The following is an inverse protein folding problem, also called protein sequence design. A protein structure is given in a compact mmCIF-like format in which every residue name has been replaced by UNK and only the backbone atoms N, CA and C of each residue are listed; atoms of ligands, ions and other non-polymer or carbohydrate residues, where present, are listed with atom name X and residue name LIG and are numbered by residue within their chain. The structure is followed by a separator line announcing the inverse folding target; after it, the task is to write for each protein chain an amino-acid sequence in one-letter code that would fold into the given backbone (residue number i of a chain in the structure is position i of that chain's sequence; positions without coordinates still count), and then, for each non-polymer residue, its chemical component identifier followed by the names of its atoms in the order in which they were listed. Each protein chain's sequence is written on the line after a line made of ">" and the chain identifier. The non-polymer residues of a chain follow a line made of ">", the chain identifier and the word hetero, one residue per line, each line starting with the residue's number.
data_IF_634546551415
#
_entry.id   IF_634546551415
#
_cell.length_a   1.000
_cell.length_b   1.000
_cell.length_c   1.000
_cell.angle_alpha   90.00
_cell.angle_beta   90.00
_cell.angle_gamma   90.00
#
_symmetry.space_group_name_H-M   'P 1'
#
loop_
_entity.id
_entity.type
_entity.pdbx_description
1 polymer ?
#
# COMPACT_ATOMS: atom_id res chain seq x y z
N UNK A 1 -16.38 -19.65 -5.03
CA UNK A 1 -16.39 -20.44 -6.27
C UNK A 1 -17.55 -19.12 -6.84
N UNK A 2 -18.62 -19.16 -7.18
CA UNK A 2 -19.58 -17.93 -7.19
C UNK A 2 -19.26 -16.50 -7.72
N UNK A 3 -18.46 -15.83 -6.62
CA UNK A 3 -18.14 -14.87 -6.58
C UNK A 3 -16.59 -14.23 -7.31
N UNK A 4 -15.61 -15.92 -7.37
CA UNK A 4 -15.07 -15.77 -7.97
C UNK A 4 -15.17 -15.59 -9.61
N UNK A 5 -16.31 -16.54 -10.11
CA UNK A 5 -16.28 -16.99 -11.41
C UNK A 5 -17.32 -15.36 -11.78
N UNK A 6 -18.09 -14.55 -11.08
CA UNK A 6 -18.19 -13.38 -11.35
C UNK A 6 -17.19 -12.38 -11.75
N UNK A 7 -16.32 -12.49 -10.74
CA UNK A 7 -14.84 -11.62 -10.68
C UNK A 7 -14.23 -12.20 -12.58
N UNK A 8 -14.09 -12.67 -13.12
CA UNK A 8 -13.53 -13.86 -14.24
C UNK A 8 -13.95 -13.17 -15.12
N UNK A 9 -16.23 -13.59 -15.39
CA UNK A 9 -16.42 -12.97 -16.28
C UNK A 9 -16.48 -11.66 -16.71
N UNK A 10 -16.35 -10.66 -15.86
CA UNK A 10 -16.33 -9.22 -15.76
C UNK A 10 -14.97 -9.01 -16.62
N UNK A 11 -14.39 -9.56 -16.18
CA UNK A 11 -12.50 -9.66 -17.06
C UNK A 11 -12.41 -10.08 -18.25
N UNK A 12 -13.29 -11.46 -19.18
CA UNK A 12 -13.25 -11.48 -19.86
C UNK A 12 -13.79 -10.88 -20.98
N UNK A 13 -15.22 -10.45 -20.38
CA UNK A 13 -15.60 -8.96 -21.30
C UNK A 13 -14.96 -8.00 -21.54
N UNK A 14 -14.20 -7.21 -20.78
CA UNK A 14 -13.15 -6.46 -20.19
C UNK A 14 -11.99 -6.94 -21.54
N UNK A 15 -11.16 -8.12 -21.49
CA UNK A 15 -10.38 -7.84 -22.77
C UNK A 15 -10.88 -8.67 -23.53
N UNK A 16 -11.96 -8.61 -23.74
CA UNK A 16 -12.41 -9.10 -25.14
C UNK A 16 -12.77 -7.54 -25.68
N UNK A 17 -13.57 -6.47 -25.24
CA UNK A 17 -13.62 -5.08 -25.39
C UNK A 17 -12.31 -4.47 -25.86
N UNK A 18 -11.10 -5.13 -25.39
CA UNK A 18 -9.58 -4.12 -24.99
C UNK A 18 -8.89 -4.91 -26.79
N UNK A 19 -9.00 -6.43 -27.09
CA UNK A 19 -8.90 -7.01 -28.37
C UNK A 19 -9.63 -6.52 -29.43
N UNK A 20 -11.31 -5.98 -29.55
CA UNK A 20 -11.37 -5.21 -30.43
C UNK A 20 -11.55 -3.84 -30.32
N UNK A 21 -11.07 -3.50 -29.93
CA UNK A 21 -10.12 -2.07 -29.69
C UNK A 21 -9.23 -1.85 -30.38
N UNK A 22 -8.28 -2.46 -30.31
CA UNK A 22 -7.09 -3.14 -30.94
C UNK A 22 -7.09 -3.30 -32.24
N UNK A 23 -7.90 -4.55 -32.65
CA UNK A 23 -8.35 -4.49 -34.17
C UNK A 23 -8.97 -3.27 -34.31
N UNK A 24 -9.83 -2.65 -34.33
CA UNK A 24 -9.89 -1.48 -34.59
C UNK A 24 -8.95 -0.28 -34.70
N UNK A 25 -7.67 -0.31 -34.58
CA UNK A 25 -6.43 0.77 -34.78
C UNK A 25 -6.00 1.37 -33.54
N UNK A 26 -6.47 0.91 -32.12
CA UNK A 26 -6.01 1.79 -30.85
C UNK A 26 -4.74 1.48 -30.82
N UNK A 27 -3.98 2.11 -30.61
CA UNK A 27 -2.45 1.46 -29.84
C UNK A 27 -2.17 2.13 -28.91
N UNK A 28 -2.50 3.38 -28.47
CA UNK A 28 -2.84 3.08 -26.77
C UNK A 28 -2.99 2.12 -25.59
N UNK A 29 -1.96 2.19 -24.51
CA UNK A 29 -2.18 1.22 -23.84
C UNK A 29 -3.96 1.01 -23.43
N UNK A 30 -4.57 0.10 -23.26
CA UNK A 30 -6.25 0.21 -22.55
C UNK A 30 -6.24 -0.46 -21.67
N UNK A 31 -6.94 0.26 -20.55
CA UNK A 31 -7.37 0.32 -19.38
C UNK A 31 -8.69 0.60 -19.01
N UNK A 32 -8.95 0.02 -17.75
CA UNK A 32 -10.02 0.49 -17.02
C UNK A 32 -10.02 0.81 -15.55
N UNK A 33 -11.87 1.42 -15.18
CA UNK A 33 -11.44 1.76 -13.58
C UNK A 33 -12.39 0.54 -12.80
N UNK A 34 -12.28 -0.34 -13.51
CA UNK A 34 -13.33 -1.51 -12.77
C UNK A 34 -12.87 -1.67 -11.58
N UNK A 35 -11.53 -1.75 -11.13
CA UNK A 35 -11.22 -1.34 -10.04
C UNK A 35 -11.65 -0.73 -8.60
N UNK A 36 -12.01 -0.70 -7.97
CA UNK A 36 -12.61 0.71 -7.28
C UNK A 36 -12.06 0.21 -5.93
N UNK A 37 -12.03 1.74 -4.95
CA UNK A 37 -11.05 1.55 -3.31
C UNK A 37 -11.99 0.70 -2.47
N UNK A 38 -13.03 0.84 -3.29
CA UNK A 38 -14.02 -0.20 -1.96
C UNK A 38 -13.29 -2.29 -1.93
N UNK A 39 -12.35 -2.39 -2.46
CA UNK A 39 -11.44 -3.17 -2.28
C UNK A 39 -10.92 -3.51 -0.94
N UNK A 40 -10.34 -2.44 -0.27
CA UNK A 40 -10.47 -1.57 1.13
C UNK A 40 -11.15 -1.11 1.84
N UNK A 41 -11.64 -0.01 1.78
CA UNK A 41 -12.61 1.03 2.04
C UNK A 41 -13.80 0.12 2.79
N UNK A 42 -14.25 -0.49 1.97
CA UNK A 42 -15.86 -0.98 1.59
C UNK A 42 -16.90 0.11 1.63
N UNK A 43 -16.64 1.11 0.78
CA UNK A 43 -17.86 1.88 0.85
C UNK A 43 -18.76 1.71 0.58
N UNK A 44 -20.09 1.43 0.90
CA UNK A 44 -21.62 1.03 1.26
C UNK A 44 -22.40 0.37 0.42
N UNK A 45 -22.17 -0.73 0.43
CA UNK A 45 -23.70 -1.58 0.26
C UNK A 45 -23.77 -2.10 -1.51
N UNK A 46 -22.68 -2.99 -1.38
CA UNK A 46 -22.98 -3.74 -3.15
C UNK A 46 -22.22 -4.89 -3.06
N UNK A 47 -23.10 -6.27 -3.15
CA UNK A 47 -22.72 -7.50 -3.49
C UNK A 47 -21.83 -7.58 -4.84
N UNK A 48 -21.53 -6.24 -5.43
CA UNK A 48 -20.99 -5.85 -6.66
C UNK A 48 -19.79 -5.66 -6.89
N UNK A 49 -18.93 -4.92 -5.50
CA UNK A 49 -17.91 -4.68 -5.08
C UNK A 49 -16.55 -5.87 -4.69
N UNK A 50 -17.10 -7.47 -4.60
CA UNK A 50 -16.46 -7.92 -3.91
C UNK A 50 -16.40 -9.18 -5.12
N UNK A 51 -16.31 -8.85 -6.65
CA UNK A 51 -16.07 -8.85 -7.99
C UNK A 51 -14.87 -7.98 -8.68
N UNK A 52 -14.47 -7.28 -8.04
CA UNK A 52 -13.83 -6.27 -8.80
C UNK A 52 -12.32 -6.35 -8.31
N UNK A 53 -11.99 -7.24 -7.79
CA UNK A 53 -10.20 -7.09 -7.73
C UNK A 53 -8.82 -7.14 -8.55
N UNK A 54 -8.14 -6.05 -8.35
CA UNK A 54 -6.82 -5.87 -9.56
C UNK A 54 -6.60 -7.59 -10.06
N UNK A 55 -6.26 -8.27 -9.36
CA UNK A 55 -5.79 -9.40 -9.69
C UNK A 55 -6.61 -10.44 -10.55
N UNK A 56 -7.87 -10.06 -10.89
CA UNK A 56 -8.77 -10.85 -11.42
C UNK A 56 -9.27 -10.12 -12.84
N UNK A 57 -9.70 -8.35 -12.20
CA UNK A 57 -10.55 -8.10 -12.75
C UNK A 57 -9.84 -7.30 -14.21
N UNK A 58 -8.76 -7.30 -14.31
CA UNK A 58 -7.78 -6.32 -14.82
C UNK A 58 -6.52 -7.05 -15.17
N UNK A 59 -6.79 -8.60 -15.31
CA UNK A 59 -5.36 -9.40 -15.73
C UNK A 59 -5.84 -9.43 -16.89
N UNK A 60 -4.62 -9.32 -18.00
CA UNK A 60 -4.84 -9.26 -19.74
C UNK A 60 -5.12 -7.73 -20.70
N UNK A 61 -5.16 -6.98 -19.63
CA UNK A 61 -4.88 -5.49 -20.04
C UNK A 61 -4.02 -5.00 -20.35
N UNK A 62 -3.48 -3.96 -21.16
CA UNK A 62 -2.19 -3.31 -21.39
C UNK A 62 -1.78 -2.65 -20.20
N UNK A 63 -2.67 -1.99 -19.12
CA UNK A 63 -2.55 -1.56 -17.92
C UNK A 63 -3.72 -1.70 -17.29
N UNK A 64 -3.27 -1.26 -15.73
CA UNK A 64 -4.43 -1.58 -14.78
C UNK A 64 -4.65 0.33 -14.63
N UNK A 65 -5.76 0.16 -13.51
CA UNK A 65 -6.75 1.48 -13.70
C UNK A 65 -7.43 1.28 -12.50
N UNK A 66 -7.44 2.28 -11.48
CA UNK A 66 -8.00 2.29 -10.29
C UNK A 66 -8.85 3.71 -9.88
N UNK A 67 -10.62 3.74 -9.68
CA UNK A 67 -10.81 4.88 -8.86
C UNK A 67 -10.80 4.48 -7.45
N UNK A 68 -10.24 5.25 -6.62
CA UNK A 68 -10.23 5.38 -5.09
C UNK A 68 -10.56 7.52 -4.09
N UNK A 69 -11.26 7.07 -3.58
CA UNK A 69 -11.49 8.48 -2.75
C UNK A 69 -11.16 8.35 -1.26
N UNK A 70 -10.76 7.69 -0.71
CA UNK A 70 -10.09 7.41 0.83
C UNK A 70 -8.86 7.35 0.49
N UNK A 71 -8.17 8.37 1.58
CA UNK A 71 -6.77 8.90 1.17
C UNK A 71 -5.95 8.05 2.12
N UNK A 72 -6.51 6.91 3.38
CA UNK A 72 -6.28 6.67 4.55
C UNK A 72 -5.71 5.35 4.05
N UNK A 73 -5.71 4.40 2.80
CA UNK A 73 -5.63 3.25 2.27
C UNK A 73 -4.55 3.64 0.86
N UNK A 74 -4.05 4.76 0.82
CA UNK A 74 -3.11 5.24 -0.35
C UNK A 74 -1.85 3.94 -0.63
N UNK A 75 -1.22 4.02 0.20
CA UNK A 75 -0.08 2.91 -0.12
C UNK A 75 -0.75 2.09 -0.47
N UNK A 76 -1.88 1.24 0.56
CA UNK A 76 -1.92 -0.14 0.31
C UNK A 76 -2.71 -0.36 -1.50
N UNK A 77 -3.58 0.80 -1.34
CA UNK A 77 -4.36 0.66 -3.06
C UNK A 77 -3.12 0.46 -4.59
N UNK A 78 -1.75 1.40 -3.71
CA UNK A 78 -1.03 1.32 -4.67
C UNK A 78 -0.13 0.07 -4.91
N UNK A 79 0.26 -0.91 -3.46
CA UNK A 79 0.59 -1.51 -3.49
C UNK A 79 0.12 -3.45 -4.50
N UNK A 80 -1.65 -2.65 -3.81
CA UNK A 80 -2.26 -4.18 -4.69
C UNK A 80 -1.91 -3.68 -6.36
N UNK A 81 -1.91 -2.80 -6.64
CA UNK A 81 -2.34 -2.25 -8.25
C UNK A 81 -0.72 -3.02 -8.97
N UNK A 82 0.23 -2.60 -7.77
CA UNK A 82 1.93 -2.67 -8.10
C UNK A 82 1.76 -4.35 -8.18
N UNK A 83 1.54 -4.88 -7.40
CA UNK A 83 1.32 -6.32 -7.17
C UNK A 83 0.27 -7.16 -8.72
N UNK A 84 -0.72 -6.86 -8.48
CA UNK A 84 -1.41 -6.75 -9.31
C UNK A 84 -0.99 -6.40 -11.29
N UNK A 85 -0.19 -5.34 -11.52
CA UNK A 85 0.00 -4.74 -12.83
C UNK A 85 1.43 -5.71 -13.59
N UNK A 86 2.09 -6.49 -12.09
CA UNK A 86 3.39 -7.51 -13.00
C UNK A 86 4.13 -7.07 -13.50
N UNK A 87 4.34 -5.54 -13.28
CA UNK A 87 5.32 -4.59 -14.42
C UNK A 87 4.65 -4.05 -15.95
N UNK A 88 3.52 -4.21 -15.80
CA UNK A 88 2.08 -3.12 -16.63
C UNK A 88 1.97 -1.78 -15.81
N UNK A 89 2.33 -0.91 -16.42
CA UNK A 89 1.68 0.20 -16.24
C UNK A 89 0.48 0.28 -15.21
N UNK A 90 0.12 1.06 -14.33
CA UNK A 90 -1.19 1.18 -13.60
C UNK A 90 -1.43 3.28 -13.48
N UNK A 91 -2.76 3.48 -13.59
CA UNK A 91 -3.10 4.82 -13.23
C UNK A 91 -4.50 4.76 -12.70
N UNK A 92 -4.37 5.94 -11.73
CA UNK A 92 -5.64 6.57 -10.88
C UNK A 92 -6.66 7.39 -11.95
N UNK A 93 -7.58 6.96 -12.38
CA UNK A 93 -8.32 6.92 -13.16
C UNK A 93 -9.49 8.17 -12.51
N UNK A 94 -9.94 7.78 -11.42
CA UNK A 94 -10.43 9.15 -10.47
C UNK A 94 -10.27 8.99 -8.98
N UNK A 95 -10.17 10.15 -8.82
CA UNK A 95 -9.49 10.42 -7.13
C UNK A 95 -10.19 11.52 -6.54
N UNK A 96 -10.89 12.53 -5.45
CA UNK A 96 -10.95 13.70 -5.06
C UNK A 96 -9.98 14.01 -4.12
N UNK A 97 -9.69 15.08 -3.56
CA UNK A 97 -9.21 16.15 -2.91
C UNK A 97 -10.04 17.27 -2.43
N UNK A 98 -10.00 17.17 -1.21
CA UNK A 98 -11.46 18.56 -0.44
C UNK A 98 -10.14 19.80 -0.22
N UNK A 99 -8.97 20.37 -0.56
CA UNK A 99 -8.64 20.83 -0.51
C UNK A 99 -7.27 21.06 -1.47
N UNK A 100 -6.37 21.94 -1.73
CA UNK A 100 -4.88 21.80 -2.46
C UNK A 100 -3.71 21.15 -1.67
N UNK A 101 -3.77 21.09 -0.33
CA UNK A 101 -2.66 20.25 -0.13
C UNK A 101 -2.91 18.77 -0.25
N UNK A 102 -4.68 18.44 0.01
CA UNK A 102 -4.43 16.95 0.03
C UNK A 102 -4.38 16.77 -1.89
N UNK A 103 -4.33 17.85 -3.01
CA UNK A 103 -4.61 17.66 -4.55
C UNK A 103 -2.83 17.49 -4.57
N UNK A 104 -1.85 17.84 -4.08
CA UNK A 104 -0.40 17.61 -3.68
C UNK A 104 -0.28 16.46 -3.08
N UNK A 105 -0.63 16.10 -1.88
CA UNK A 105 -0.37 14.47 -0.94
C UNK A 105 -0.53 13.80 -2.39
N UNK A 106 -2.06 13.65 -3.42
CA UNK A 106 -2.33 12.18 -4.08
C UNK A 106 -1.16 12.34 -4.79
N UNK A 107 -1.13 13.56 -5.86
CA UNK A 107 -0.51 13.73 -6.93
C UNK A 107 1.52 12.88 -6.60
N UNK A 108 1.90 13.91 -5.43
CA UNK A 108 3.21 12.87 -4.84
C UNK A 108 3.00 11.58 -4.67
N UNK A 109 2.23 11.13 -3.92
CA UNK A 109 2.15 9.62 -3.01
C UNK A 109 1.23 8.40 -4.02
N UNK A 110 0.83 8.77 -4.75
CA UNK A 110 0.17 8.17 -6.23
C UNK A 110 1.53 7.40 -6.71
N UNK A 111 2.48 8.47 -7.54
CA UNK A 111 3.45 8.27 -8.08
C UNK A 111 4.72 7.71 -7.45
N UNK A 112 5.15 8.08 -5.95
CA UNK A 112 6.29 7.71 -5.06
C UNK A 112 6.03 6.01 -5.33
N UNK A 113 4.95 5.68 -5.31
CA UNK A 113 3.95 3.96 -5.07
C UNK A 113 4.08 3.55 -6.24
N UNK A 114 4.15 4.06 -6.99
CA UNK A 114 4.40 3.87 -8.94
C UNK A 114 3.43 3.65 -9.68
N UNK A 115 2.36 4.78 -9.42
CA UNK A 115 1.46 5.43 -10.52
C UNK A 115 1.94 6.15 -11.73
N UNK A 116 1.58 5.51 -12.97
CA UNK A 116 1.95 6.03 -13.97
C UNK A 116 1.43 7.36 -14.51
N UNK A 117 -0.10 7.35 -13.63
CA UNK A 117 -0.81 8.82 -14.01
C UNK A 117 -1.64 9.01 -13.15
N UNK A 118 -1.79 10.44 -12.39
CA UNK A 118 -2.99 10.30 -11.77
C UNK A 118 -4.29 11.85 -12.20
N UNK A 119 -5.59 11.38 -12.54
CA UNK A 119 -6.51 11.79 -13.00
C UNK A 119 -7.27 12.27 -12.02
N UNK A 120 -8.05 13.62 -11.48
CA UNK A 120 -8.88 14.42 -10.48
C UNK A 120 -10.17 14.41 -10.91
N UNK A 121 -10.76 13.51 -10.31
CA UNK A 121 -12.54 13.71 -10.74
C UNK A 121 -13.19 14.74 -9.64
N UNK A 122 -13.47 16.01 -9.39
CA UNK A 122 -14.29 16.95 -8.62
C UNK A 122 -15.69 16.63 -9.17
N UNK A 123 -16.50 16.77 -7.49
CA UNK A 123 -17.88 16.56 -7.69
C UNK A 123 -18.63 18.11 -7.82
N UNK A 124 -19.25 18.49 -8.87
CA UNK A 124 -19.67 19.80 -9.02
C UNK A 124 -20.59 19.77 -10.49
N UNK A 125 -21.67 20.61 -10.66
CA UNK A 125 -21.82 21.34 -12.09
C UNK A 125 -21.00 21.45 -12.90
N UNK A 126 -19.83 21.78 -12.59
CA UNK A 126 -18.28 22.37 -13.15
C UNK A 126 -17.33 21.40 -12.75
N UNK A 127 -17.05 20.56 -13.78
CA UNK A 127 -15.54 19.81 -13.56
C UNK A 127 -14.53 20.26 -13.57
N UNK A 128 -14.80 21.59 -13.05
CA UNK A 128 -13.23 23.15 -12.63
C UNK A 128 -12.80 22.47 -11.87
N UNK A 129 -11.15 22.02 -11.70
CA UNK A 129 -10.22 22.24 -10.27
C UNK A 129 -10.15 24.10 -9.86
N UNK A 130 -10.67 24.05 -8.76
CA UNK A 130 -10.30 25.41 -8.42
C UNK A 130 -8.34 26.03 -8.76
N UNK A 131 -8.62 27.03 -8.89
CA UNK A 131 -7.37 27.81 -9.56
C UNK A 131 -5.62 27.33 -8.82
N UNK A 132 -6.70 27.86 -7.37
CA UNK A 132 -5.24 27.14 -6.39
C UNK A 132 -4.92 26.00 -5.96
N UNK A 133 -6.26 24.87 -6.42
CA UNK A 133 -5.64 23.25 -6.31
C UNK A 133 -4.43 23.26 -7.75
N UNK A 134 -4.81 23.34 -8.49
CA UNK A 134 -4.01 23.26 -9.79
C UNK A 134 -2.83 23.82 -10.08
N UNK A 135 -2.27 25.10 -10.01
CA UNK A 135 -1.39 25.78 -9.06
C UNK A 135 -0.72 24.77 -8.17
N UNK A 136 -1.00 24.33 -6.76
CA UNK A 136 -0.21 23.20 -6.16
C UNK A 136 0.09 21.83 -6.80
N UNK A 137 -0.93 21.33 -7.38
CA UNK A 137 -0.63 20.28 -8.56
C UNK A 137 0.81 20.82 -9.67
N UNK A 138 0.80 21.80 -10.15
CA UNK A 138 1.91 22.14 -11.26
C UNK A 138 3.46 22.86 -10.03
N UNK A 139 3.19 23.13 -9.09
CA UNK A 139 4.21 23.02 -7.98
C UNK A 139 4.80 21.68 -8.43
N UNK A 140 4.04 20.69 -7.53
CA UNK A 140 4.44 18.85 -8.06
C UNK A 140 4.70 18.36 -8.87
N UNK A 141 4.37 18.91 -9.79
CA UNK A 141 4.63 18.20 -11.38
C UNK A 141 6.29 19.13 -11.43
N UNK A 142 6.35 20.05 -11.29
CA UNK A 142 7.90 20.98 -11.68
C UNK A 142 8.99 20.29 -10.33
N UNK A 143 8.17 20.18 -9.16
CA UNK A 143 9.40 19.38 -8.17
C UNK A 143 9.99 17.93 -8.88
N UNK A 144 8.78 17.15 -9.53
CA UNK A 144 9.11 15.87 -10.02
C UNK A 144 9.88 15.50 -11.57
N UNK A 145 9.85 16.73 -12.44
CA UNK A 145 10.26 16.62 -13.44
C UNK A 145 11.95 17.01 -13.47
N UNK A 146 12.50 15.72 -12.89
CA UNK A 146 13.93 15.44 -12.78
C UNK A 146 13.70 14.36 -13.50
N UNK A 147 14.73 14.23 -14.26
CA UNK A 147 15.07 12.88 -15.55
C UNK A 147 15.06 11.64 -14.68
N UNK A 148 15.61 11.02 -13.56
CA UNK A 148 16.45 10.26 -13.28
C UNK A 148 15.06 9.38 -12.38
N UNK A 149 14.34 10.51 -11.52
CA UNK A 149 13.09 10.14 -10.95
C UNK A 149 12.06 10.13 -11.29
N UNK A 150 11.47 10.75 -12.78
CA UNK A 150 10.72 10.13 -14.22
C UNK A 150 10.93 9.01 -14.79
N UNK A 151 11.97 8.26 -14.37
CA UNK A 151 12.58 7.42 -15.94
C UNK A 151 13.44 6.21 -15.44
N UNK A 152 14.31 6.58 -13.92
CA UNK A 152 15.23 5.42 -13.67
C UNK A 152 14.79 5.02 -12.31
N UNK A 153 14.03 5.76 -11.27
CA UNK A 153 13.35 5.20 -9.82
C UNK A 153 12.20 4.58 -9.78
N UNK A 154 12.40 3.64 -8.83
CA UNK A 154 11.56 2.60 -8.58
C UNK A 154 10.85 2.86 -7.52
N UNK A 155 9.62 2.34 -6.88
CA UNK A 155 8.95 2.52 -5.44
C UNK A 155 9.64 1.35 -4.24
N UNK A 156 9.91 1.58 -3.42
CA UNK A 156 10.57 1.04 -2.20
C UNK A 156 9.84 0.16 -1.57
N UNK A 157 10.46 -0.71 -1.30
CA UNK A 157 9.45 -1.75 -0.11
C UNK A 157 10.50 -2.14 0.88
N UNK A 158 10.49 -2.38 2.06
CA UNK A 158 11.33 -2.57 3.08
C UNK A 158 11.50 -4.09 3.60
N UNK A 159 10.88 -4.96 2.88
CA UNK A 159 11.13 -6.45 2.87
C UNK A 159 9.66 -6.83 3.48
N UNK A 160 8.89 -5.67 4.02
CA UNK A 160 7.30 -6.10 4.28
C UNK A 160 6.48 -6.32 3.15
N UNK A 161 5.45 -7.58 3.34
CA UNK A 161 4.45 -7.83 2.54
C UNK A 161 3.49 -8.29 2.71
N UNK A 162 2.35 -7.44 2.74
CA UNK A 162 1.14 -7.43 3.02
C UNK A 162 -0.02 -8.59 2.03
N UNK A 163 -0.42 -9.76 3.07
CA UNK A 163 -1.27 -10.47 2.31
C UNK A 163 -2.88 -10.56 2.48
N UNK A 164 -3.07 -10.33 1.02
CA UNK A 164 -4.46 -9.58 0.64
C UNK A 164 -5.28 -11.23 0.26
N UNK A 165 -6.14 -12.18 1.11
CA UNK A 165 -6.52 -12.64 0.66
C UNK A 165 -7.80 -12.81 0.15
N UNK A 166 -7.92 -13.33 -0.92
CA UNK A 166 -9.20 -13.46 -1.68
C UNK A 166 -9.93 -14.34 -1.14
N UNK A 167 -9.29 -15.38 -1.20
CA UNK A 167 -9.81 -16.77 -0.38
C UNK A 167 -10.78 -17.00 0.81
N UNK A 168 -9.77 -16.05 1.84
CA UNK A 168 -10.69 -15.29 3.27
C UNK A 168 -11.77 -14.49 2.83
N UNK A 169 -11.96 -13.54 1.81
CA UNK A 169 -12.38 -12.58 1.46
C UNK A 169 -13.84 -12.96 1.31
N UNK A 170 -13.78 -14.02 0.12
CA UNK A 170 -15.18 -14.58 -0.13
C UNK A 170 -15.74 -15.74 0.48
N UNK A 171 -14.58 -16.67 1.25
CA UNK A 171 -15.60 -16.69 2.17
C UNK A 171 -16.06 -16.66 3.28
N UNK A 172 -15.43 -15.34 3.87
CA UNK A 172 -16.00 -14.82 4.82
C UNK A 172 -17.49 -13.76 4.10
N UNK A 173 -17.73 -14.13 3.05
CA UNK A 173 -19.08 -13.12 2.43
C UNK A 173 -20.13 -14.42 2.41
N UNK A 174 -19.31 -15.46 2.06
CA UNK A 174 -20.24 -16.82 2.05
C UNK A 174 -20.80 -17.12 3.41
N UNK A 175 -20.16 -16.84 4.19
CA UNK A 175 -20.17 -17.55 5.63
C UNK A 175 -21.37 -16.35 6.86
N UNK A 176 -20.86 -15.14 6.16
CA UNK A 176 -21.90 -14.19 7.52
C UNK A 176 -22.51 -13.01 6.72
N UNK A 177 -22.46 -13.30 5.11
CA UNK A 177 -23.24 -12.15 4.35
C UNK A 177 -22.55 -11.24 3.72
N UNK A 178 -21.46 -11.10 4.38
CA UNK A 178 -20.25 -9.12 4.22
C UNK A 178 -19.16 -9.44 4.49
N UNK A 179 -18.20 -9.49 3.57
CA UNK A 179 -16.86 -9.31 3.40
C UNK A 179 -16.17 -8.59 4.74
N UNK A 180 -16.94 -7.48 5.10
CA UNK A 180 -16.65 -6.93 6.22
C UNK A 180 -15.63 -7.08 7.78
N UNK A 181 -15.55 -8.16 8.03
CA UNK A 181 -14.85 -8.41 8.89
C UNK A 181 -13.19 -9.27 8.29
N UNK A 182 -13.29 -9.13 7.69
CA UNK A 182 -11.96 -9.58 7.26
C UNK A 182 -11.54 -8.03 6.77
N UNK A 183 -12.15 -6.97 5.74
CA UNK A 183 -11.91 -6.35 5.19
C UNK A 183 -11.11 -5.23 6.66
N UNK A 184 -11.54 -4.92 7.50
CA UNK A 184 -11.61 -4.01 8.73
C UNK A 184 -10.16 -4.81 9.56
N UNK A 185 -9.86 -6.09 9.58
CA UNK A 185 -8.79 -6.34 10.08
C UNK A 185 -7.48 -6.31 8.94
N UNK A 186 -7.56 -5.98 7.55
CA UNK A 186 -6.82 -5.12 6.55
C UNK A 186 -6.69 -3.84 6.66
N UNK A 187 -8.03 -3.14 6.73
CA UNK A 187 -7.65 -1.96 6.99
C UNK A 187 -6.76 -1.29 8.51
N UNK A 188 -7.31 -2.08 9.29
CA UNK A 188 -6.41 -1.79 10.94
C UNK A 188 -4.89 -2.38 10.48
N UNK A 189 -4.55 -3.50 9.94
CA UNK A 189 -3.60 -3.78 9.13
C UNK A 189 -2.21 -2.94 8.54
N UNK A 190 -3.15 -2.12 7.49
CA UNK A 190 -2.60 -1.11 6.88
C UNK A 190 -2.31 0.03 7.72
N UNK A 191 -2.73 0.34 7.96
CA UNK A 191 -3.27 1.90 9.25
C UNK A 191 -1.62 1.61 10.05
N UNK A 192 -1.97 0.43 10.64
CA UNK A 192 -0.80 0.26 11.52
C UNK A 192 0.65 0.14 10.60
N UNK A 193 0.38 -0.59 9.63
CA UNK A 193 2.25 -0.57 8.58
C UNK A 193 2.10 1.35 8.19
N UNK A 194 1.38 1.94 7.74
CA UNK A 194 1.66 3.43 7.84
C UNK A 194 2.06 4.22 8.95
N UNK A 195 1.20 3.90 9.99
CA UNK A 195 1.58 4.19 11.43
C UNK A 195 2.96 3.82 11.62
N UNK A 196 3.02 2.92 11.02
CA UNK A 196 5.00 2.45 11.68
C UNK A 196 5.41 2.81 10.58
N UNK A 197 5.21 3.80 9.80
CA UNK A 197 6.11 4.45 8.50
C UNK A 197 6.74 2.92 7.86
N UNK A 198 6.43 1.64 7.52
CA UNK A 198 6.42 0.64 6.37
C UNK A 198 6.23 0.70 5.35
N UNK A 199 7.65 0.86 4.53
CA UNK A 199 6.91 0.23 2.77
C UNK A 199 6.98 -1.31 2.28
N UNK A 200 5.63 -1.19 2.17
CA UNK A 200 4.95 -2.43 1.40
C UNK A 200 4.96 -2.86 0.48
N UNK A 201 5.00 -3.99 -0.04
CA UNK A 201 4.18 -4.42 -1.26
C UNK A 201 2.94 -5.37 -0.91
N UNK A 202 1.76 -5.74 -1.57
CA UNK A 202 0.66 -6.51 -1.68
C UNK A 202 0.39 -7.52 -2.40
N UNK A 203 0.36 -8.42 -1.97
CA UNK A 203 0.10 -10.12 -2.51
C UNK A 203 -1.23 -10.90 -2.57
N UNK A 204 -1.70 -10.91 -3.31
CA UNK A 204 -2.59 -11.46 -3.30
C UNK A 204 -2.43 -13.29 -2.95
N UNK A 205 -3.52 -13.95 -2.88
CA UNK A 205 -3.11 -15.57 -2.48
C UNK A 205 -2.64 -16.23 -3.74
N UNK A 206 -3.59 -15.73 -5.06
CA UNK A 206 -2.81 -16.07 -6.38
C UNK A 206 -1.68 -16.26 -6.53
N UNK A 207 -0.64 -15.06 -6.72
CA UNK A 207 0.63 -14.50 -6.55
C UNK A 207 1.35 -15.74 -5.70
N UNK A 208 1.05 -15.74 -3.99
CA UNK A 208 1.59 -16.57 -3.37
C UNK A 208 1.65 -17.77 -3.41
N UNK A 209 0.74 -18.74 -4.32
CA UNK A 209 1.01 -19.71 -5.09
C UNK A 209 2.32 -20.14 -5.71
N UNK A 210 2.51 -19.29 -6.13
CA UNK A 210 4.02 -19.53 -6.97
C UNK A 210 4.95 -19.29 -6.73
N UNK A 211 4.81 -18.81 -4.93
CA UNK A 211 5.86 -18.13 -4.33
C UNK A 211 6.07 -17.07 -3.78
N UNK A 212 6.58 -17.03 -1.97
CA UNK A 212 6.65 -15.86 -1.37
C UNK A 212 8.23 -14.91 -2.39
N UNK A 213 8.36 -13.70 -2.71
CA UNK A 213 9.01 -13.23 -3.33
C UNK A 213 10.61 -12.78 -3.08
N UNK A 214 11.40 -13.26 -3.32
CA UNK A 214 12.87 -13.34 -2.72
C UNK A 214 13.26 -12.30 -1.71
N UNK A 215 12.64 -11.13 -1.79
CA UNK A 215 13.13 -9.91 -1.11
C UNK A 215 12.37 -9.88 0.13
N UNK A 216 10.99 -10.56 0.24
CA UNK A 216 10.11 -10.50 1.16
C UNK A 216 10.77 -11.22 2.33
N UNK A 217 11.32 -10.36 3.72
CA UNK A 217 11.56 -10.85 4.60
C UNK A 217 10.63 -11.42 5.85
N UNK A 218 9.39 -10.29 5.65
CA UNK A 218 7.98 -10.63 6.67
C UNK A 218 7.16 -10.52 5.43
N UNK A 219 6.05 -11.75 6.20
CA UNK A 219 4.64 -11.65 5.55
C UNK A 219 3.76 -11.29 6.27
N UNK A 220 3.10 -9.98 6.46
CA UNK A 220 2.04 -9.62 7.25
C UNK A 220 0.33 -10.17 6.48
N UNK A 221 -0.38 -10.68 7.59
CA UNK A 221 -1.22 -11.46 7.39
C UNK A 221 -2.80 -11.23 7.77
N UNK A 222 -2.92 -9.91 7.96
CA UNK A 222 -3.81 -9.25 8.96
C UNK A 222 -5.51 -10.05 8.69
N UNK A 223 -6.39 -11.01 9.64
CA UNK A 223 -7.53 -11.42 9.39
C UNK A 223 -7.55 -12.69 8.33
N UNK A 224 -6.05 -13.53 7.78
CA UNK A 224 -6.46 -14.23 6.74
C UNK A 224 -6.57 -15.52 7.66
N UNK A 225 -7.88 -15.86 7.69
CA UNK A 225 -8.58 -17.20 8.49
C UNK A 225 -8.18 -18.62 7.15
N UNK A 226 -8.53 -18.34 5.95
CA UNK A 226 -8.67 -19.29 4.85
C UNK A 226 -7.92 -18.93 3.86
N UNK A 227 -7.08 -19.96 3.37
CA UNK A 227 -6.00 -20.01 2.37
C UNK A 227 -6.12 -20.82 1.67
N UNK A 228 -5.53 -21.54 0.01
CA UNK A 228 -5.79 -22.83 -0.58
C UNK A 228 -4.41 -23.18 -0.16
N UNK A 229 -4.10 -24.47 -0.61
CA UNK A 229 -3.52 -25.56 0.02
C UNK A 229 -1.85 -25.48 -0.62
N UNK A 230 -1.48 -24.49 -1.79
CA UNK A 230 -0.44 -24.34 -2.76
C UNK A 230 0.00 -22.94 -2.04
N UNK A 231 -1.06 -21.76 -1.14
CA UNK A 231 -0.52 -21.28 -1.06
C UNK A 231 -0.07 -21.03 0.73
N UNK A 232 -0.46 -22.33 0.83
CA UNK A 232 0.03 -22.41 2.39
C UNK A 232 1.01 -22.98 2.46
N UNK A 233 1.46 -23.81 1.51
CA UNK A 233 2.56 -24.95 1.03
C UNK A 233 3.81 -23.52 1.03
N UNK A 234 3.71 -22.67 -0.18
CA UNK A 234 4.41 -21.55 -0.21
C UNK A 234 4.75 -20.61 1.18
N UNK A 235 4.09 -20.22 1.46
CA UNK A 235 3.73 -19.68 3.65
C UNK A 235 4.79 -20.19 3.87
N UNK A 236 4.67 -21.83 4.04
CA UNK A 236 5.55 -23.01 4.81
C UNK A 236 7.11 -23.12 4.07
N UNK A 237 7.12 -23.08 3.32
CA UNK A 237 8.47 -22.36 2.19
C UNK A 237 9.38 -21.43 2.72
N UNK A 238 8.42 -20.42 2.37
CA UNK A 238 9.14 -19.17 2.68
C UNK A 238 9.53 -19.41 4.16
N UNK A 239 8.85 -20.16 5.24
CA UNK A 239 9.27 -19.67 6.53
C UNK A 239 10.02 -20.96 6.91
N UNK A 240 10.49 -21.76 5.81
CA UNK A 240 11.81 -22.64 6.23
C UNK A 240 12.82 -22.17 5.57
N UNK A 241 12.63 -20.97 4.59
CA UNK A 241 13.60 -20.18 4.31
C UNK A 241 14.44 -19.22 4.82
N UNK A 242 13.50 -18.98 6.21
CA UNK A 242 14.25 -18.06 7.37
C UNK A 242 13.09 -16.76 7.20
N UNK A 243 12.34 -16.61 6.37
CA UNK A 243 11.34 -15.44 6.36
C UNK A 243 10.38 -15.95 7.85
N UNK A 244 9.67 -14.46 7.86
CA UNK A 244 8.80 -14.50 9.34
C UNK A 244 7.50 -14.44 8.74
N UNK A 245 6.42 -15.07 9.32
CA UNK A 245 5.50 -14.69 9.07
C UNK A 245 3.80 -14.59 10.16
N UNK A 246 4.02 -13.09 10.13
CA UNK A 246 3.36 -12.55 11.28
C UNK A 246 1.82 -12.50 10.58
N UNK A 247 0.80 -13.40 11.82
CA UNK A 247 -0.43 -13.71 11.40
C UNK A 247 -1.72 -13.65 13.13
N UNK A 248 -2.15 -13.78 13.06
CA UNK A 248 -3.57 -13.46 13.84
C UNK A 248 -3.59 -15.29 13.94
N UNK A 249 -4.46 -15.42 15.53
CA UNK A 249 -4.33 -16.74 15.96
C UNK A 249 -4.93 -17.74 15.26
N UNK A 250 -5.92 -17.16 14.30
CA UNK A 250 -6.84 -18.37 13.57
C UNK A 250 -6.16 -18.33 12.19
N UNK A 251 -5.08 -18.12 12.08
CA UNK A 251 -4.39 -17.96 10.47
C UNK A 251 -4.96 -19.17 9.69
N UNK A 252 -4.99 -19.39 8.71
CA UNK A 252 -5.21 -20.46 7.96
C UNK A 252 -5.97 -21.72 8.27
N UNK A 253 -7.00 -21.28 9.32
CA UNK A 253 -7.52 -22.15 9.55
C UNK A 253 -8.47 -23.50 9.12
N UNK A 254 -8.52 -22.46 8.15
CA UNK A 254 -9.69 -23.07 6.89
C UNK A 254 -8.83 -23.31 5.60
N UNK A 255 -9.11 -24.43 4.58
CA UNK A 255 -8.82 -24.39 2.97
C UNK A 255 -9.75 -23.02 2.80
N UNK A 256 -9.75 -22.96 1.36
CA UNK A 256 -10.25 -21.91 0.25
C UNK A 256 -11.85 -22.37 -0.02
N UNK A 257 -12.05 -23.81 0.79
CA UNK A 257 -13.48 -23.91 0.53
C UNK A 257 -13.89 -24.28 2.11
N UNK A 258 -13.75 -23.44 3.37
CA UNK A 258 -14.22 -23.79 4.35
C UNK A 258 -14.27 -24.44 5.34
N UNK A 259 -13.22 -25.79 4.89
CA UNK A 259 -13.10 -26.90 5.75
C UNK A 259 -11.99 -26.52 6.71
N UNK A 260 -11.71 -27.23 7.74
CA UNK A 260 -11.05 -27.07 8.85
C UNK A 260 -9.55 -28.03 8.37
N UNK A 261 -8.82 -27.65 8.78
CA UNK A 261 -7.09 -27.80 8.44
C UNK A 261 -6.81 -28.94 9.49
N UNK A 262 -5.75 -29.73 8.98
CA UNK A 262 -5.45 -31.23 9.89
C UNK A 262 -4.97 -30.71 11.11
N UNK A 263 -5.17 -31.22 11.84
CA UNK A 263 -4.57 -30.58 13.31
C UNK A 263 -2.89 -30.81 13.20
N UNK A 264 -2.27 -31.60 12.12
CA UNK A 264 -0.62 -31.30 11.57
C UNK A 264 -0.56 -29.74 11.23
N UNK A 265 -1.22 -29.56 9.86
CA UNK A 265 -1.41 -28.71 9.84
C UNK A 265 -1.02 -27.16 10.42
N UNK A 266 -2.21 -26.85 11.32
CA UNK A 266 -2.64 -26.18 13.09
C UNK A 266 -1.31 -26.42 13.26
N UNK A 267 -0.90 -27.74 14.48
CA UNK A 267 -0.04 -27.50 15.25
C UNK A 267 1.83 -26.86 14.76
N UNK A 268 1.67 -27.01 12.90
CA UNK A 268 2.80 -26.41 12.49
C UNK A 268 2.84 -25.11 12.12
N UNK A 269 1.34 -24.46 12.14
CA UNK A 269 1.55 -23.16 12.55
C UNK A 269 1.87 -22.49 13.52
N UNK A 270 1.33 -23.04 14.93
CA UNK A 270 1.07 -22.91 16.11
C UNK A 270 2.59 -22.75 16.71
N UNK A 271 3.49 -24.01 16.56
CA UNK A 271 4.62 -24.31 17.01
C UNK A 271 6.05 -23.92 16.64
N UNK A 272 6.23 -23.20 15.19
CA UNK A 272 7.04 -22.61 14.51
C UNK A 272 7.45 -21.25 14.93
N UNK A 273 8.90 -21.27 15.64
CA UNK A 273 9.27 -20.11 15.48
C UNK A 273 9.01 -19.26 14.82
N UNK A 274 9.04 -19.20 13.73
CA UNK A 274 9.13 -18.00 12.57
C UNK A 274 7.85 -17.43 12.22
N UNK A 275 6.71 -18.86 12.69
CA UNK A 275 5.25 -17.96 12.89
C UNK A 275 4.91 -17.00 14.02
N UNK A 276 5.16 -16.18 14.09
CA UNK A 276 4.84 -15.04 15.36
C UNK A 276 3.22 -14.52 14.98
N UNK A 277 2.81 -14.75 16.16
CA UNK A 277 1.10 -14.12 16.55
C UNK A 277 1.33 -12.59 16.72
N UNK A 278 0.42 -11.62 16.30
CA UNK A 278 0.11 -10.88 17.21
C UNK A 278 -1.48 -10.82 18.24
N UNK A 279 -1.73 -10.38 18.54
CA UNK A 279 -2.95 -10.73 19.52
C UNK A 279 -4.08 -9.43 18.25
N UNK A 280 -4.90 -10.33 18.64
CA UNK A 280 -5.94 -10.10 17.77
C UNK A 280 -6.57 -9.09 18.69
N UNK A 281 -6.91 -9.14 20.03
CA UNK A 281 -7.42 -7.94 20.90
C UNK A 281 -6.60 -6.81 20.43
N UNK A 282 -5.22 -6.39 20.23
CA UNK A 282 -4.05 -5.39 19.61
C UNK A 282 -5.20 -4.81 18.33
N UNK A 283 -5.14 -5.41 17.33
CA UNK A 283 -6.08 -5.31 16.44
C UNK A 283 -7.51 -4.50 16.53
N UNK A 284 -8.15 -5.70 17.23
CA UNK A 284 -9.77 -4.66 17.83
C UNK A 284 -9.38 -3.35 18.44
N UNK A 285 -8.17 -3.01 19.16
CA UNK A 285 -8.01 -1.92 20.12
C UNK A 285 -7.65 -0.99 19.19
N UNK A 286 -7.10 -0.87 18.32
CA UNK A 286 -6.12 -0.40 17.19
C UNK A 286 -7.10 0.44 16.12
N UNK A 287 -8.34 -0.50 15.64
CA UNK A 287 -9.87 -0.31 15.47
C UNK A 287 -10.76 0.71 16.20
N UNK A 288 -10.51 0.58 17.32
CA UNK A 288 -11.84 1.43 18.34
C UNK A 288 -10.68 2.73 17.86
N UNK A 289 -9.59 3.18 17.73
CA UNK A 289 -8.87 4.35 17.58
C UNK A 289 -9.18 5.04 16.27
N UNK A 290 -9.28 3.60 14.96
CA UNK A 290 -9.78 4.82 13.93
C UNK A 290 -11.03 4.98 14.40
N UNK A 291 -11.07 6.39 14.88
CA UNK A 291 -12.63 6.71 14.63
C UNK A 291 -13.05 7.22 12.87
N UNK A 292 -13.86 6.85 12.49
CA UNK A 292 -13.98 7.04 11.06
C UNK A 292 -14.54 8.70 11.37
N UNK A 293 -14.04 9.73 11.37
CA UNK A 293 -14.20 11.12 12.19
C UNK A 293 -14.79 11.55 10.44
N UNK A 294 -15.94 11.15 9.63
CA UNK A 294 -16.46 11.34 8.52
C UNK A 294 -15.14 11.30 7.34
N UNK A 295 -15.78 11.37 5.94
CA UNK A 295 -14.74 10.90 4.90
C UNK A 295 -14.21 12.43 4.85
N UNK A 296 -13.95 13.20 5.57
CA UNK A 296 -13.47 14.77 5.29
C UNK A 296 -12.36 14.84 5.97
N UNK A 297 -11.33 13.65 6.76
CA UNK A 297 -10.17 13.62 7.26
C UNK A 297 -9.40 12.34 6.94
N UNK A 298 -8.52 12.63 5.92
CA UNK A 298 -7.91 11.83 4.70
C UNK A 298 -6.67 10.75 5.60
N UNK A 299 -6.50 11.07 6.78
CA UNK A 299 -5.28 10.41 7.23
C UNK A 299 -5.94 9.73 8.47
N UNK A 300 -6.74 8.58 8.91
CA UNK A 300 -7.62 8.07 10.18
C UNK A 300 -6.62 7.26 10.81
N UNK A 301 -5.09 6.84 10.50
CA UNK A 301 -3.89 6.11 10.69
C UNK A 301 -3.20 6.73 11.54
N UNK A 302 -3.25 8.18 11.23
CA UNK A 302 -2.34 9.14 12.22
C UNK A 302 -2.96 9.71 13.34
N UNK A 303 -4.36 9.43 13.53
CA UNK A 303 -5.06 9.19 14.76
C UNK A 303 -4.97 8.34 15.87
N UNK A 304 -3.80 6.82 15.42
CA UNK A 304 -2.89 5.77 15.92
C UNK A 304 -2.32 6.15 16.94
N UNK A 305 -2.51 6.25 18.07
CA UNK A 305 -1.46 6.31 19.08
C UNK A 305 -0.39 5.24 19.18
N UNK A 306 0.90 5.60 19.34
CA UNK A 306 2.26 4.20 19.52
C UNK A 306 1.58 3.82 20.96
N UNK A 307 0.35 3.06 20.54
CA UNK A 307 -0.20 2.03 21.95
C UNK A 307 0.94 0.90 21.85
N UNK A 308 0.74 0.38 23.13
CA UNK A 308 1.18 -1.35 23.48
C UNK A 308 1.04 -2.20 22.04
N UNK A 309 -0.19 -2.11 21.42
CA UNK A 309 -0.24 -3.03 20.48
C UNK A 309 0.40 -2.65 19.21
N UNK A 310 0.24 -1.59 18.72
CA UNK A 310 1.29 -1.09 17.82
C UNK A 310 2.57 -0.99 17.88
N UNK A 311 3.14 -0.93 19.03
CA UNK A 311 4.81 -1.56 19.34
C UNK A 311 4.99 -3.12 19.26
N UNK A 312 4.14 -3.55 19.56
CA UNK A 312 4.43 -5.19 19.37
C UNK A 312 4.13 -5.46 18.28
N UNK A 313 3.36 -5.20 17.56
CA UNK A 313 3.80 -5.30 15.82
C UNK A 313 4.89 -4.91 15.01
N UNK A 314 5.49 -3.68 15.60
CA UNK A 314 6.55 -2.98 15.13
C UNK A 314 7.63 -3.46 15.61
N UNK A 315 7.62 -4.26 16.73
CA UNK A 315 9.28 -5.13 17.44
C UNK A 315 8.74 -6.60 16.39
N UNK A 316 7.60 -7.10 16.48
CA UNK A 316 7.86 -8.52 14.95
C UNK A 316 7.99 -7.95 13.90
N UNK A 317 7.55 -7.02 13.14
CA UNK A 317 8.26 -6.43 11.94
C UNK A 317 9.77 -5.74 12.01
N UNK A 318 10.68 -6.06 13.21
CA UNK A 318 11.76 -5.68 12.89
C UNK A 318 12.65 -6.68 12.71
N UNK A 319 11.94 -7.97 12.46
CA UNK A 319 12.52 -9.31 11.72
C UNK A 319 12.85 -9.03 10.06
N UNK A 320 12.00 -7.49 9.78
CA UNK A 320 12.38 -6.93 8.47
C UNK A 320 13.65 -6.04 8.88
N UNK A 321 14.52 -5.55 8.09
CA UNK A 321 14.88 -4.03 8.45
C UNK A 321 14.45 -3.23 8.64
N UNK A 322 15.15 -2.25 9.19
CA UNK A 322 14.70 -1.15 10.04
C UNK A 322 13.77 0.01 8.89
N UNK A 323 12.38 0.25 9.11
CA UNK A 323 11.92 1.11 8.06
C UNK A 323 13.41 2.38 7.47
N UNK A 324 12.90 2.20 6.07
CA UNK A 324 14.21 3.35 5.65
C UNK A 324 14.02 4.61 5.45
N UNK A 325 13.43 5.20 5.34
CA UNK A 325 12.95 6.62 6.19
C UNK A 325 11.74 6.63 7.63
N UNK A 326 12.09 7.65 8.01
CA UNK A 326 11.35 7.83 9.31
C UNK A 326 11.46 9.52 9.67
N UNK A 327 10.09 9.22 9.65
CA UNK A 327 9.77 11.37 9.60
C UNK A 327 9.76 11.42 11.84
N UNK A 328 10.35 11.75 12.43
CA UNK A 328 10.53 12.20 13.82
C UNK A 328 10.20 13.86 13.94
N UNK A 329 9.61 14.27 15.28
CA UNK A 329 8.99 15.28 15.74
C UNK A 329 10.17 15.75 16.19
N UNK A 330 10.23 17.31 16.90
CA UNK A 330 11.36 17.73 17.53
C UNK A 330 12.29 16.89 19.08
N UNK A 331 10.99 16.39 19.16
CA UNK A 331 11.19 15.47 20.28
C UNK A 331 12.31 14.29 20.20
N UNK A 332 11.91 13.76 18.51
CA UNK A 332 12.52 12.70 18.23
C UNK A 332 11.64 11.52 18.61
N UNK A 333 10.11 11.98 18.34
CA UNK A 333 9.20 11.14 18.29
C UNK A 333 8.71 10.37 17.52
N UNK A 334 8.29 9.05 16.64
CA UNK A 334 7.91 9.00 15.34
C UNK A 334 6.77 9.85 15.49
N UNK A 335 6.49 11.06 14.15
CA UNK A 335 5.62 12.17 13.64
C UNK A 335 4.52 11.09 12.85
N UNK A 336 3.42 11.05 12.39
CA UNK A 336 2.49 11.09 11.84
C UNK A 336 2.62 11.64 10.38
N UNK A 337 3.28 11.11 9.60
CA UNK A 337 3.62 11.14 8.57
C UNK A 337 3.54 10.03 7.72
N UNK A 338 3.25 10.23 6.75
CA UNK A 338 3.14 9.09 5.48
C UNK A 338 4.90 8.94 4.60
N UNK A 339 5.00 7.40 4.78
CA UNK A 339 6.61 7.34 4.18
C UNK A 339 6.35 6.56 2.67
N UNK A 340 7.41 7.85 1.64
CA UNK A 340 6.95 7.39 0.52
C UNK A 340 8.55 7.46 0.26
N UNK A 341 9.21 6.31 -0.36
CA UNK A 341 10.37 6.84 -1.18
C UNK A 341 10.44 5.94 -2.33
N UNK A 342 10.86 6.66 -3.34
CA UNK A 342 11.50 6.01 -4.70
C UNK A 342 13.33 5.94 -5.14
N UNK A 343 13.74 5.01 -5.20
CA UNK A 343 15.48 4.83 -5.31
C UNK A 343 15.50 4.39 -6.89
N UNK A 344 16.42 5.18 -7.10
CA UNK A 344 17.74 4.75 -8.94
C UNK A 344 18.69 3.97 -8.33
N UNK A 345 19.64 3.94 -9.21
CA UNK A 345 21.35 3.37 -9.18
C UNK A 345 22.07 4.58 -8.60
N UNK A 346 21.25 5.79 -8.67
CA UNK A 346 22.08 6.75 -8.44
C UNK A 346 21.52 7.62 -7.26
N UNK A 347 20.51 7.86 -6.96
CA UNK A 347 19.31 8.25 -6.14
C UNK A 347 18.56 7.77 -5.21
N UNK A 348 18.36 8.35 -4.18
CA UNK A 348 17.63 8.00 -3.14
C UNK A 348 16.30 9.49 -3.50
N UNK A 349 15.19 8.80 -3.73
CA UNK A 349 14.19 10.31 -3.41
C UNK A 349 13.13 9.85 -2.24
N UNK A 350 12.96 11.05 -1.41
CA UNK A 350 12.48 11.31 -0.13
C UNK A 350 11.35 11.93 -0.45
N UNK A 351 9.94 11.38 -0.36
CA UNK A 351 8.62 12.66 -0.02
C UNK A 351 8.10 12.92 0.97
N UNK A 352 7.73 14.55 1.05
CA UNK A 352 7.82 14.76 2.70
C UNK A 352 6.00 15.49 2.67
N UNK A 353 5.22 14.83 3.26
CA UNK A 353 4.15 15.47 2.90
C UNK A 353 3.42 16.72 3.27
N UNK A 354 2.73 17.46 2.67
CA UNK A 354 2.59 18.37 2.30
C UNK A 354 2.11 19.53 3.64
N UNK A 355 1.47 18.72 4.91
CA UNK A 355 1.01 19.37 6.20
C UNK A 355 2.51 18.73 7.28
N UNK A 356 3.43 18.84 6.67
CA UNK A 356 4.86 18.88 7.63
C UNK A 356 5.30 19.83 8.03
N UNK A 357 5.80 20.35 9.32
CA UNK A 357 6.17 21.67 9.76
C UNK A 357 7.01 20.95 11.14
N UNK A 358 8.20 21.34 10.61
CA UNK A 358 9.38 20.72 11.88
C UNK A 358 10.13 19.37 12.06
N UNK A 359 9.61 19.00 10.83
CA UNK A 359 9.69 17.43 10.99
C UNK A 359 11.77 16.81 10.97
N UNK A 360 11.91 15.93 11.13
CA UNK A 360 13.19 15.32 11.03
C UNK A 360 13.07 14.10 10.12
N UNK A 361 13.42 14.00 8.91
CA UNK A 361 13.45 12.89 8.42
C UNK A 361 14.82 12.05 8.29
N UNK A 362 14.98 11.10 9.20
CA UNK A 362 15.46 10.30 9.16
C UNK A 362 16.04 8.97 8.19
N UNK A 363 17.31 8.92 7.82
CA UNK A 363 16.93 7.80 6.67
C UNK A 363 17.73 6.87 7.11
N UNK A 364 17.71 5.47 6.60
CA UNK A 364 19.15 4.16 6.48
C UNK A 364 20.12 4.81 5.87
N UNK A 365 21.44 4.42 6.42
CA UNK A 365 22.77 4.86 5.28
C UNK A 365 23.09 6.13 5.49
N UNK A 366 24.40 6.28 4.85
CA UNK A 366 25.10 7.42 4.98
C UNK A 366 25.30 8.50 3.71
N UNK A 367 24.17 9.86 3.92
CA UNK A 367 24.42 10.41 2.74
C UNK A 367 25.10 11.97 3.22
N UNK A 368 25.80 12.50 2.29
CA UNK A 368 26.26 13.71 2.60
C UNK A 368 25.84 14.93 2.27
N UNK A 369 24.89 14.90 1.42
CA UNK A 369 24.15 16.12 1.01
C UNK A 369 22.53 15.70 0.61
N UNK A 370 21.67 16.60 0.57
CA UNK A 370 20.28 16.75 0.11
C UNK A 370 19.76 17.74 -0.75
N UNK A 371 19.46 17.64 -2.12
CA UNK A 371 18.87 18.95 -2.63
C UNK A 371 17.16 18.67 -2.40
N UNK A 372 16.49 20.08 -2.26
CA UNK A 372 15.05 19.85 -2.32
C UNK A 372 14.79 20.46 -3.29
N UNK A 373 13.67 19.14 -3.96
CA UNK A 373 13.57 19.69 -5.89
C UNK A 373 12.20 20.70 -5.87
N UNK A 374 12.08 21.26 -4.85
CA UNK A 374 10.85 22.34 -5.13
C UNK A 374 11.65 23.79 -4.83
N UNK A 375 12.29 24.28 -4.30
CA UNK A 375 13.27 25.06 -3.92
C UNK A 375 14.25 25.51 -4.79
N UNK A 376 15.10 23.71 -4.83
CA UNK A 376 16.20 23.51 -5.17
C UNK A 376 17.45 23.91 -4.35
N UNK A 377 17.21 24.25 -3.17
CA UNK A 377 17.97 24.37 -1.96
C UNK A 377 18.81 23.02 -1.75
N UNK A 378 20.09 23.75 -1.43
CA UNK A 378 20.83 22.11 -0.79
C UNK A 378 20.47 22.35 0.91
N UNK A 379 19.84 21.33 1.35
CA UNK A 379 19.79 21.01 2.65
C UNK A 379 21.25 20.40 4.08
N UNK A 380 21.37 20.73 4.89
CA UNK A 380 22.33 20.26 5.59
C UNK A 380 21.91 18.53 6.46
N UNK A 381 22.73 17.87 5.94
CA UNK A 381 22.65 16.01 6.59
C UNK A 381 23.71 16.05 7.67
N UNK A 382 22.15 15.96 8.48
CA UNK A 382 23.43 14.99 9.75
C UNK A 382 24.00 13.93 9.57
N UNK A 383 25.03 13.09 9.70
CA UNK A 383 25.60 11.72 9.63
C UNK A 383 25.22 11.35 11.03
N UNK A 384 25.10 9.81 11.54
CA UNK A 384 25.67 8.99 12.56
C UNK A 384 24.94 7.97 12.82
N UNK A 385 25.63 7.20 13.07
CA UNK A 385 25.85 5.68 13.44
C UNK A 385 25.15 4.88 12.45
N UNK A 386 25.20 5.52 11.01
CA UNK A 386 24.71 4.46 10.17
C UNK A 386 23.40 5.19 9.16
N UNK A 387 22.98 5.99 10.22
CA UNK A 387 21.63 6.97 9.73
C UNK A 387 22.09 8.68 9.37
N UNK A 388 20.97 8.65 8.44
CA UNK A 388 21.44 10.49 8.11
C UNK A 388 20.30 11.23 8.12
N UNK A 389 20.24 12.33 9.10
CA UNK A 389 19.20 12.72 9.61
C UNK A 389 19.14 14.73 8.26
N UNK A 390 17.76 15.10 8.35
CA UNK A 390 17.73 16.38 7.71
C UNK A 390 16.24 16.90 8.17
N UNK A 391 16.58 17.76 8.39
CA UNK A 391 15.68 18.85 8.94
C UNK A 391 14.72 19.65 7.38
N UNK A 392 12.91 19.58 8.13
CA UNK A 392 12.64 20.18 7.04
C UNK A 392 11.83 21.33 7.88
N UNK A 393 11.70 22.36 7.69
CA UNK A 393 10.62 23.61 8.47
C UNK A 393 9.29 23.18 8.46
N UNK A 394 9.16 23.18 6.65
CA UNK A 394 7.84 23.18 5.90
C UNK A 394 7.80 21.80 4.61
N UNK A 395 6.64 21.40 4.47
CA UNK A 395 6.08 20.43 3.75
C UNK A 395 5.28 21.89 2.46
N UNK A 396 5.12 21.09 1.36
CA UNK A 396 5.64 19.67 0.70
C UNK A 396 7.25 19.99 0.62
N UNK A 397 7.90 18.66 0.46
CA UNK A 397 8.65 18.93 -0.20
C UNK A 397 9.77 17.20 -0.68
N UNK A 398 10.43 17.69 -1.90
CA UNK A 398 10.98 16.38 -2.64
C UNK A 398 12.30 16.12 -2.08
N UNK A 399 12.39 15.47 -1.76
CA UNK A 399 14.48 15.62 -1.19
C UNK A 399 15.17 14.00 -2.29
N UNK A 400 16.42 14.51 -2.88
CA UNK A 400 17.15 14.11 -4.10
C UNK A 400 18.49 13.57 -3.68
N UNK A 401 18.61 12.31 -2.89
CA UNK A 401 20.12 11.87 -2.37
C UNK A 401 20.97 11.21 -3.18
N UNK A 402 22.24 11.59 -3.11
CA UNK A 402 23.04 10.64 -4.01
C UNK A 402 23.23 9.85 -3.50
N UNK A 403 23.71 8.47 -3.76
CA UNK A 403 24.21 7.32 -3.20
C UNK A 403 25.84 7.38 -2.89
N UNK A 404 26.59 7.50 -1.76
CA UNK A 404 27.66 7.05 -1.74
C UNK A 404 27.91 5.91 -2.31
N UNK A 405 28.72 5.94 -3.56
CA UNK A 405 29.02 4.67 -3.59
C UNK A 405 30.39 3.93 -2.79
#
# INVERSE_FOLDING_TARGET
>A
DWAEFWAWTVNDFLVENMRALKAGGVQAPVTTNAVVGHCINNYLFNAADTGLFAWTTSDGLDALGIDFYVLDFLQAYMGILRGAANGREFFIHETNYLDPQAGQFVAMYCFAFGASGTSFWLFGDVHDVPARGSEKIFEVIRAMDDEDLQHASSPVSDGVALWYSLDTLYLNDALSGSPESYLQEVQVGVAALTRLQRLYDVYADRQLREGVPAQVQVLFAPGVVAVDDRALASAKDFVQRGGTLLVPPDFARYDRYGRTRSQADLAWLKNNPHVQRFDAEALRVLRKGMTVKSAAWPFNWAALALSPALKDIGEKLAAADAPRVRYLSAEGELSPRQAALRESEEFLYVFVDPWSSDVTVELDGSYSQARELFSGARLPVTEGAGKSRIHIDQGPALLKLPRTR
#
